data_IF_788945487314
#
_entry.id   IF_788945487314
#
_cell.length_a   1.000
_cell.length_b   1.000
_cell.length_c   1.000
_cell.angle_alpha   90.00
_cell.angle_beta   90.00
_cell.angle_gamma   90.00
#
_symmetry.space_group_name_H-M   'P 1'
#
loop_
_entity.id
_entity.type
_entity.pdbx_description
1 polymer ?
#
# COMPACT_ATOMS: atom_id res chain seq x y z
N UNK A 1 33.83 -9.45 2.06
CA UNK A 1 32.90 -8.83 1.34
C UNK A 1 31.62 -9.22 1.40
N UNK A 2 31.34 -9.14 1.97
CA UNK A 2 29.86 -9.73 2.59
C UNK A 2 28.46 -8.90 1.30
N UNK A 3 28.81 -8.29 0.48
CA UNK A 3 28.17 -7.10 -0.47
C UNK A 3 27.89 -8.44 -1.62
N UNK A 4 28.86 -9.36 -2.05
CA UNK A 4 28.79 -10.25 -3.13
C UNK A 4 27.37 -11.16 -3.05
N UNK A 5 27.41 -11.48 -2.13
CA UNK A 5 26.17 -12.88 -1.39
C UNK A 5 24.98 -12.54 -1.72
N UNK A 6 23.95 -12.60 -2.74
CA UNK A 6 22.71 -12.74 -2.82
C UNK A 6 21.83 -13.48 -2.14
N UNK A 7 21.09 -13.38 -1.61
CA UNK A 7 20.19 -14.61 -1.07
C UNK A 7 19.16 -14.66 -2.01
N UNK A 8 19.13 -16.50 -2.02
CA UNK A 8 17.98 -16.99 -3.33
C UNK A 8 16.76 -16.38 -2.59
N UNK A 9 16.04 -15.93 -4.26
CA UNK A 9 14.89 -15.43 -4.42
C UNK A 9 13.69 -15.90 -3.44
N UNK A 10 13.60 -17.48 -3.05
CA UNK A 10 13.00 -17.88 -2.89
C UNK A 10 12.95 -18.44 -1.15
N UNK A 11 13.78 -17.44 -0.64
CA UNK A 11 13.29 -17.71 1.11
C UNK A 11 13.42 -16.04 1.79
N UNK A 12 13.92 -15.27 0.86
CA UNK A 12 13.91 -13.60 1.11
C UNK A 12 13.10 -13.43 1.94
N UNK A 13 11.77 -13.77 0.44
CA UNK A 13 10.62 -12.54 1.10
C UNK A 13 9.85 -13.58 2.42
N UNK A 14 9.96 -14.68 2.51
CA UNK A 14 9.35 -15.06 3.35
C UNK A 14 9.87 -15.18 4.86
N UNK A 15 11.13 -14.99 4.93
CA UNK A 15 11.74 -14.68 6.35
C UNK A 15 11.29 -13.08 7.03
N UNK A 16 11.22 -12.13 5.55
CA UNK A 16 11.02 -11.14 5.69
C UNK A 16 9.59 -10.84 6.15
N UNK A 17 8.72 -11.42 5.28
CA UNK A 17 7.23 -11.87 5.99
C UNK A 17 6.83 -12.04 6.92
N UNK A 18 7.81 -13.64 7.91
CA UNK A 18 7.65 -13.83 9.00
C UNK A 18 7.84 -12.89 10.18
N UNK A 19 9.29 -12.28 10.19
CA UNK A 19 9.91 -11.26 11.27
C UNK A 19 9.02 -10.03 11.25
N UNK A 20 8.14 -9.77 9.86
CA UNK A 20 7.32 -8.32 9.79
C UNK A 20 5.67 -8.93 10.84
N UNK A 21 5.46 -10.03 10.58
CA UNK A 21 4.47 -10.90 10.95
C UNK A 21 4.20 -11.04 12.68
N UNK A 22 5.73 -11.31 13.29
CA UNK A 22 6.21 -11.10 14.55
C UNK A 22 6.16 -9.87 15.27
N UNK A 23 7.14 -8.81 14.54
CA UNK A 23 6.98 -7.43 14.67
C UNK A 23 5.66 -6.76 14.92
N UNK A 24 4.62 -7.23 14.00
CA UNK A 24 3.10 -6.71 14.31
C UNK A 24 2.54 -7.48 15.15
N UNK A 25 2.79 -8.85 15.88
CA UNK A 25 2.30 -9.38 17.27
C UNK A 25 2.74 -8.93 18.49
N UNK A 26 4.07 -8.52 18.32
CA UNK A 26 4.91 -7.68 19.74
C UNK A 26 4.50 -6.43 19.71
N UNK A 27 4.09 -6.10 18.77
CA UNK A 27 3.79 -4.74 18.71
C UNK A 27 1.90 -4.69 19.76
N UNK A 28 0.92 -5.35 18.90
CA UNK A 28 0.21 -5.70 19.60
C UNK A 28 0.00 -6.24 20.70
N UNK A 29 0.74 -6.77 21.33
CA UNK A 29 1.02 -7.18 23.03
C UNK A 29 1.78 -5.83 23.55
N UNK A 30 2.12 -5.48 22.82
CA UNK A 30 3.24 -3.92 23.68
C UNK A 30 2.53 -2.51 23.30
N UNK A 31 1.21 -2.08 22.61
CA UNK A 31 0.88 -0.84 22.47
C UNK A 31 0.77 -0.31 23.25
N UNK A 32 0.92 -0.53 24.67
CA UNK A 32 1.09 0.80 25.81
C UNK A 32 2.03 1.76 25.60
N UNK A 33 3.17 0.99 25.18
CA UNK A 33 4.48 1.65 24.89
C UNK A 33 4.64 2.77 24.07
N UNK A 34 3.68 2.65 23.38
CA UNK A 34 3.59 3.74 21.56
C UNK A 34 2.68 4.93 22.19
N UNK A 35 3.65 5.61 22.49
CA UNK A 35 2.62 7.02 23.02
C UNK A 35 2.36 8.15 21.78
N UNK A 36 1.47 8.54 21.16
CA UNK A 36 2.11 9.10 20.25
C UNK A 36 2.73 10.50 20.37
N UNK A 37 3.82 10.80 19.81
CA UNK A 37 4.15 11.93 19.85
C UNK A 37 4.46 12.84 18.74
N UNK A 38 4.55 14.11 18.28
CA UNK A 38 4.64 14.86 17.44
C UNK A 38 6.12 14.41 16.84
N UNK A 39 7.14 14.65 18.11
CA UNK A 39 8.69 14.54 17.85
C UNK A 39 9.11 12.67 17.57
N UNK A 40 8.54 12.33 18.09
CA UNK A 40 8.57 10.73 17.34
C UNK A 40 8.05 10.48 16.08
N UNK A 41 6.70 11.09 15.91
CA UNK A 41 6.29 11.36 14.25
C UNK A 41 7.19 12.08 12.95
N UNK A 42 8.01 12.78 13.64
CA UNK A 42 8.83 13.94 12.46
C UNK A 42 9.95 12.86 12.47
N UNK A 43 10.64 13.02 13.85
CA UNK A 43 11.80 11.61 14.17
C UNK A 43 11.99 10.66 12.71
N UNK A 44 10.99 9.84 12.73
CA UNK A 44 10.62 8.89 12.06
C UNK A 44 10.29 9.34 10.47
N UNK A 45 9.91 10.43 10.14
CA UNK A 45 9.57 10.32 8.74
C UNK A 45 11.16 10.71 8.24
N UNK A 46 11.86 11.68 9.08
CA UNK A 46 13.27 12.48 8.64
C UNK A 46 14.19 10.68 8.06
N UNK A 47 14.02 9.70 9.39
CA UNK A 47 14.78 8.69 8.97
C UNK A 47 14.55 7.97 8.09
N UNK A 48 12.88 7.81 7.97
CA UNK A 48 12.40 6.91 6.29
C UNK A 48 12.81 7.30 5.13
N UNK A 49 12.62 9.22 5.70
CA UNK A 49 12.97 10.29 4.05
C UNK A 49 14.65 9.77 3.54
N UNK A 50 15.31 9.58 4.99
CA UNK A 50 17.03 9.48 4.48
C UNK A 50 16.87 8.23 4.26
N UNK A 51 16.46 6.91 4.82
CA UNK A 51 16.64 5.93 4.07
C UNK A 51 16.10 5.58 2.38
N UNK A 52 14.89 5.88 2.21
CA UNK A 52 14.57 6.23 0.78
C UNK A 52 15.54 6.61 -0.20
N UNK A 53 16.48 7.94 0.26
CA UNK A 53 17.10 8.49 -0.76
C UNK A 53 18.58 7.70 -0.39
N UNK A 54 19.13 7.55 0.35
CA UNK A 54 20.52 6.28 0.57
C UNK A 54 20.62 5.39 0.73
N UNK A 55 19.43 4.41 0.95
CA UNK A 55 19.06 2.94 1.12
C UNK A 55 18.65 2.29 0.19
N UNK A 56 18.30 2.86 -0.53
CA UNK A 56 16.69 1.89 -1.46
C UNK A 56 16.67 0.39 -1.36
N UNK A 57 15.92 0.01 -0.29
CA UNK A 57 15.71 -1.66 -0.13
C UNK A 57 13.92 -1.95 -0.87
N UNK A 58 14.17 -3.15 -1.41
CA UNK A 58 13.02 -3.81 -1.66
C UNK A 58 12.87 -5.02 -1.30
N UNK A 59 11.70 -5.83 -1.26
CA UNK A 59 11.18 -6.91 -1.02
C UNK A 59 11.31 -7.75 -2.20
N UNK A 60 11.52 -6.84 -3.37
CA UNK A 60 10.61 -7.57 -4.42
C UNK A 60 11.99 -7.57 -5.57
N UNK A 61 13.00 -7.77 -4.79
CA UNK A 61 14.90 -7.61 -5.67
C UNK A 61 15.63 -8.40 -4.57
N UNK A 62 16.60 -9.30 -5.26
CA UNK A 62 17.68 -9.63 -4.96
C UNK A 62 18.52 -9.63 -3.95
N UNK A 63 18.30 -8.75 -2.60
CA UNK A 63 19.16 -8.45 -1.65
C UNK A 63 20.42 -8.63 -1.47
N UNK A 64 21.36 -8.40 -1.27
CA UNK A 64 22.47 -8.35 -0.83
C UNK A 64 22.25 -8.19 0.98
N UNK A 65 23.35 -8.87 1.66
CA UNK A 65 22.89 -9.12 2.72
C UNK A 65 23.00 -7.66 3.43
N UNK A 66 23.79 -7.23 3.15
CA UNK A 66 23.74 -5.10 3.79
C UNK A 66 22.23 -5.27 3.40
N UNK A 67 22.05 -5.13 2.19
CA UNK A 67 20.01 -4.69 2.30
C UNK A 67 19.45 -4.88 3.04
N UNK A 68 19.66 -6.90 3.28
CA UNK A 68 18.83 -7.74 3.67
C UNK A 68 18.68 -6.69 5.26
N UNK A 69 19.65 -6.52 6.42
CA UNK A 69 19.63 -5.48 7.26
C UNK A 69 19.23 -4.47 7.59
N UNK A 70 19.41 -3.71 6.18
CA UNK A 70 18.82 -2.05 6.59
C UNK A 70 17.29 -2.15 6.02
N UNK A 71 16.51 -2.84 5.77
CA UNK A 71 14.97 -2.57 5.33
C UNK A 71 14.20 -3.16 7.05
N UNK A 72 14.81 -3.70 7.65
CA UNK A 72 14.24 -3.56 8.74
C UNK A 72 13.57 -2.52 9.35
N UNK A 73 14.57 -2.03 9.58
CA UNK A 73 15.03 -0.29 10.41
C UNK A 73 13.89 0.84 9.64
N UNK A 74 13.72 1.01 8.40
CA UNK A 74 12.76 1.90 7.76
C UNK A 74 11.40 1.65 7.82
N UNK A 75 11.28 -0.10 7.62
CA UNK A 75 10.39 -0.38 7.85
C UNK A 75 9.41 -0.76 8.75
N UNK A 76 9.89 -0.46 10.09
CA UNK A 76 9.33 -0.72 11.71
C UNK A 76 9.06 0.75 11.87
N UNK A 77 9.88 1.80 10.81
CA UNK A 77 9.89 3.16 11.69
C UNK A 77 8.75 3.73 10.88
N UNK A 78 8.61 3.55 9.35
CA UNK A 78 7.35 3.80 8.60
C UNK A 78 6.25 3.34 9.02
N UNK A 79 5.91 1.87 10.29
CA UNK A 79 4.95 1.54 10.64
C UNK A 79 4.84 2.40 11.61
N UNK A 80 5.72 2.61 12.79
CA UNK A 80 5.38 3.62 14.00
C UNK A 80 4.87 4.89 13.59
N UNK A 81 5.54 5.80 12.77
CA UNK A 81 5.09 6.51 11.33
C UNK A 81 3.52 6.65 11.16
N UNK A 82 3.50 5.33 10.41
CA UNK A 82 2.00 5.20 10.22
C UNK A 82 0.38 4.82 10.95
N UNK A 83 1.26 4.59 12.25
CA UNK A 83 0.39 4.62 13.70
C UNK A 83 0.28 5.25 14.43
N UNK A 84 1.57 6.48 14.36
CA UNK A 84 1.34 8.11 14.91
C UNK A 84 0.40 8.86 14.35
N UNK A 85 0.42 8.58 12.77
CA UNK A 85 -0.77 9.76 11.95
C UNK A 85 -1.73 9.07 12.34
N UNK A 86 -2.22 7.53 12.35
CA UNK A 86 -3.47 7.40 12.45
C UNK A 86 -4.45 7.86 14.04
N UNK A 87 -3.53 7.64 14.61
CA UNK A 87 -3.72 7.92 16.05
C UNK A 87 -4.14 9.77 15.83
N UNK A 88 -3.18 10.81 15.48
CA UNK A 88 -3.84 11.84 15.18
C UNK A 88 -5.17 11.87 14.16
N UNK A 89 -5.23 11.40 13.14
CA UNK A 89 -6.46 11.32 12.93
C UNK A 89 -7.54 10.86 13.37
N UNK A 90 -7.87 9.84 14.09
CA UNK A 90 -8.45 9.36 14.97
C UNK A 90 -9.16 10.43 16.21
N UNK A 91 -8.28 11.31 16.56
CA UNK A 91 -8.45 12.08 17.33
C UNK A 91 -9.60 13.28 17.18
N UNK A 92 -10.05 13.20 15.78
CA UNK A 92 -11.05 14.37 15.21
C UNK A 92 -11.88 13.54 14.65
N UNK A 93 -12.91 13.54 14.53
CA UNK A 93 -14.10 13.35 14.18
C UNK A 93 -14.02 13.94 12.15
N UNK A 94 -13.55 13.53 11.25
CA UNK A 94 -13.80 13.77 10.18
C UNK A 94 -14.13 13.27 9.14
N UNK A 95 -14.10 13.65 7.81
CA UNK A 95 -14.52 13.16 6.90
C UNK A 95 -13.20 12.13 6.44
N UNK A 96 -12.14 12.22 6.53
CA UNK A 96 -10.75 11.14 6.66
C UNK A 96 -10.66 10.37 7.22
N UNK A 97 -11.11 10.81 9.08
CA UNK A 97 -11.15 9.55 9.49
C UNK A 97 -12.12 8.58 8.66
N UNK A 98 -13.39 8.73 8.42
CA UNK A 98 -14.53 8.38 7.96
C UNK A 98 -14.02 7.23 6.76
N UNK A 99 -13.35 8.08 5.85
CA UNK A 99 -13.46 8.04 4.30
C UNK A 99 -11.85 6.69 4.70
N UNK A 100 -10.67 6.72 5.62
CA UNK A 100 -9.98 5.61 5.99
C UNK A 100 -10.70 4.59 6.91
N UNK A 101 -11.64 4.59 7.64
CA UNK A 101 -12.34 3.45 8.17
C UNK A 101 -13.28 2.76 7.20
N UNK A 102 -14.06 3.68 5.90
CA UNK A 102 -14.50 2.68 5.34
C UNK A 102 -13.67 1.93 4.18
N UNK A 103 -12.20 2.42 3.67
CA UNK A 103 -10.91 1.76 3.09
C UNK A 103 -10.74 0.71 4.01
N UNK A 104 -10.66 0.73 4.75
CA UNK A 104 -10.29 -0.84 5.96
C UNK A 104 -10.86 -1.33 6.14
N UNK A 105 -12.44 -1.09 6.01
CA UNK A 105 -13.47 -2.52 6.15
C UNK A 105 -13.90 -2.66 4.90
N UNK A 106 -13.89 -2.18 3.82
CA UNK A 106 -13.54 -3.34 2.31
C UNK A 106 -12.19 -2.97 1.60
N UNK A 107 -11.10 -3.26 2.45
CA UNK A 107 -9.68 -3.94 2.32
C UNK A 107 -9.97 -4.80 1.15
N UNK A 108 -10.43 -6.25 1.15
CA UNK A 108 -10.40 -7.50 0.45
C UNK A 108 -11.22 -7.09 -0.98
N UNK A 109 -12.35 -6.44 -1.28
CA UNK A 109 -12.43 -5.97 -2.71
C UNK A 109 -11.18 -5.04 -3.57
N UNK A 110 -11.02 -3.73 -2.95
CA UNK A 110 -9.72 -3.49 -3.16
C UNK A 110 -8.80 -4.08 -3.58
N UNK A 111 -7.97 -4.77 -2.62
CA UNK A 111 -7.41 -5.61 -2.75
C UNK A 111 -7.40 -7.02 -3.93
N UNK A 112 -8.93 -7.41 -4.35
CA UNK A 112 -9.09 -8.27 -5.31
C UNK A 112 -9.27 -7.40 -6.79
N UNK A 113 -9.71 -6.53 -6.99
CA UNK A 113 -9.86 -5.52 -7.90
C UNK A 113 -9.26 -4.57 -8.63
N UNK A 114 -8.32 -3.79 -7.80
CA UNK A 114 -7.38 -2.78 -8.13
C UNK A 114 -6.64 -3.18 -8.99
N UNK A 115 -5.73 -4.43 -9.97
CA UNK A 115 -5.70 -4.67 -11.00
C UNK A 115 -6.20 -4.60 -11.67
N UNK A 116 -7.30 -5.08 -11.44
CA UNK A 116 -8.71 -4.68 -13.17
C UNK A 116 -8.93 -3.27 -13.42
N UNK A 117 -8.42 -2.12 -12.21
CA UNK A 117 -8.73 -1.08 -12.01
C UNK A 117 -7.69 -0.39 -12.82
N UNK A 118 -6.01 -0.75 -12.54
CA UNK A 118 -5.25 -0.44 -13.03
C UNK A 118 -5.27 -0.45 -14.71
N UNK A 119 -5.68 -1.56 -15.43
CA UNK A 119 -6.41 -1.81 -16.25
C UNK A 119 -6.73 -0.57 -17.26
N UNK A 120 -7.93 -0.48 -16.59
CA UNK A 120 -8.48 1.34 -17.18
C UNK A 120 -7.38 2.10 -17.37
N UNK A 121 -6.58 2.17 -16.53
CA UNK A 121 -6.15 3.47 -16.24
C UNK A 121 -4.94 3.31 -17.34
N UNK A 122 -4.55 2.06 -17.67
CA UNK A 122 -3.29 2.12 -18.59
C UNK A 122 -3.62 1.86 -19.45
N UNK A 123 -5.19 1.60 -20.45
CA UNK A 123 -5.73 1.73 -21.71
C UNK A 123 -6.00 3.20 -21.91
N UNK A 124 -6.22 4.28 -20.76
CA UNK A 124 -6.33 5.58 -21.06
C UNK A 124 -4.65 6.18 -21.45
N UNK A 125 -3.90 5.55 -20.65
CA UNK A 125 -2.49 6.10 -20.81
C UNK A 125 -1.93 5.50 -22.09
N UNK A 126 -2.21 4.33 -22.47
CA UNK A 126 -1.68 4.28 -24.07
C UNK A 126 -2.42 4.73 -24.89
N UNK A 127 -3.51 5.44 -25.37
CA UNK A 127 -4.74 6.01 -26.19
C UNK A 127 -3.55 7.47 -25.97
N UNK A 128 -3.34 7.78 -24.72
CA UNK A 128 -2.98 9.63 -24.77
C UNK A 128 -1.64 9.54 -25.20
N UNK A 129 -0.84 8.50 -24.85
CA UNK A 129 0.48 8.70 -25.89
C UNK A 129 0.63 7.85 -26.50
N UNK A 130 0.01 7.01 -27.46
CA UNK A 130 0.07 6.59 -28.77
C UNK A 130 0.99 4.97 -28.75
N UNK A 131 0.99 4.67 -27.58
CA UNK A 131 1.50 3.20 -27.18
C UNK A 131 0.53 2.10 -27.41
N UNK A 132 2.07 1.28 -27.87
CA UNK A 132 1.52 -0.73 -28.49
C UNK A 132 0.61 -0.97 -27.09
N UNK A 133 -0.62 -1.55 -27.83
CA UNK A 133 -1.47 -1.91 -26.92
C UNK A 133 -0.98 -3.33 -26.24
N UNK A 134 0.10 -3.95 -27.20
CA UNK A 134 0.66 -5.19 -25.66
C UNK A 134 0.85 -4.83 -24.44
N UNK A 135 1.08 -3.61 -24.52
CA UNK A 135 1.59 -3.12 -23.04
C UNK A 135 0.80 -2.76 -22.18
N UNK A 136 -0.31 -3.15 -22.21
CA UNK A 136 -1.67 -3.79 -21.03
C UNK A 136 -1.50 -4.85 -20.56
N UNK A 137 -0.71 -5.59 -20.92
CA UNK A 137 0.08 -6.96 -20.34
C UNK A 137 0.88 -6.33 -18.89
N UNK A 138 1.60 -5.30 -18.91
CA UNK A 138 2.58 -4.58 -18.14
C UNK A 138 1.12 -4.41 -16.81
N UNK A 139 1.63 -4.49 -15.56
CA UNK A 139 1.36 -4.39 -14.02
C UNK A 139 1.16 -2.69 -14.62
N UNK A 140 1.48 -1.98 -14.68
CA UNK A 140 1.77 -0.75 -14.64
C UNK A 140 2.03 -0.27 -15.88
N UNK A 141 1.81 0.37 -16.89
CA UNK A 141 2.24 1.46 -18.02
C UNK A 141 2.97 2.20 -18.04
N UNK A 142 4.54 2.04 -18.18
CA UNK A 142 5.46 3.57 -17.88
C UNK A 142 5.57 3.75 -19.32
N UNK A 143 5.54 5.35 -19.59
CA UNK A 143 5.88 5.63 -20.82
C UNK A 143 7.14 6.29 -21.07
N UNK A 144 7.64 6.76 -19.92
CA UNK A 144 9.11 7.64 -19.43
C UNK A 144 9.52 7.38 -18.43
N UNK A 145 11.38 6.65 -18.43
CA UNK A 145 11.54 6.53 -16.94
C UNK A 145 12.67 7.66 -16.53
N UNK A 146 12.23 8.62 -17.25
CA UNK A 146 13.12 9.88 -17.37
C UNK A 146 12.41 10.94 -16.49
N UNK A 147 10.90 10.62 -17.19
CA UNK A 147 9.81 11.94 -16.90
C UNK A 147 8.94 10.96 -15.99
N UNK A 148 8.59 11.97 -14.90
CA UNK A 148 7.22 11.47 -14.07
C UNK A 148 6.52 11.99 -14.51
N UNK A 149 5.19 11.56 -15.04
CA UNK A 149 4.06 11.44 -15.22
C UNK A 149 3.21 11.58 -14.18
N UNK A 150 2.21 12.68 -14.53
CA UNK A 150 0.69 12.32 -12.98
C UNK A 150 -0.05 10.90 -13.58
N UNK A 151 0.30 10.64 -13.93
CA UNK A 151 -0.69 9.27 -14.27
C UNK A 151 -0.32 8.25 -12.93
N UNK A 152 0.08 8.30 -12.39
CA UNK A 152 0.57 7.79 -10.84
C UNK A 152 -1.00 8.26 -9.77
N UNK A 153 -1.19 9.57 -9.95
CA UNK A 153 -2.63 10.12 -9.23
C UNK A 153 -3.64 9.14 -9.31
N UNK A 154 -4.06 9.05 -11.07
CA UNK A 154 -4.80 8.44 -11.78
C UNK A 154 -4.63 7.06 -11.15
N UNK A 155 -4.02 6.01 -11.23
CA UNK A 155 -3.79 4.76 -10.63
C UNK A 155 -4.29 4.29 -9.02
N UNK A 156 -3.44 5.83 -8.31
CA UNK A 156 -4.20 5.85 -6.95
C UNK A 156 -5.57 5.83 -6.86
N UNK A 157 -6.25 6.76 -7.59
CA UNK A 157 -7.12 7.39 -7.36
C UNK A 157 -8.86 6.07 -8.26
N UNK A 158 -8.22 5.66 -9.21
CA UNK A 158 -9.25 4.57 -9.51
C UNK A 158 -8.71 3.07 -9.20
N UNK A 159 -7.44 2.59 -8.86
CA UNK A 159 -7.48 1.81 -8.28
C UNK A 159 -7.73 1.57 -6.87
N UNK A 160 -8.14 2.57 -6.06
CA UNK A 160 -9.31 2.36 -4.82
C UNK A 160 -10.64 2.68 -4.97
N UNK A 161 -11.04 4.22 -5.77
CA UNK A 161 -12.12 4.74 -5.58
C UNK A 161 -12.95 3.58 -6.60
N UNK A 162 -12.79 2.78 -7.75
CA UNK A 162 -13.65 1.88 -8.57
C UNK A 162 -14.36 0.68 -8.20
N UNK A 163 -13.26 -0.15 -7.54
CA UNK A 163 -13.65 -1.09 -6.05
C UNK A 163 -14.50 -0.91 -4.99
N UNK A 164 -14.33 0.44 -4.48
CA UNK A 164 -15.31 0.86 -3.63
C UNK A 164 -16.40 1.24 -4.30
N UNK A 165 -16.34 1.87 -5.32
CA UNK A 165 -18.02 2.40 -5.94
C UNK A 165 -18.45 1.05 -6.34
N UNK A 166 -18.21 0.36 -7.06
CA UNK A 166 -18.69 -0.75 -7.59
C UNK A 166 -19.35 -2.21 -6.24
N UNK A 167 -18.10 -2.13 -4.93
CA UNK A 167 -18.73 -2.67 -3.79
C UNK A 167 -19.86 -2.13 -3.31
N UNK A 168 -20.15 -0.77 -2.82
CA UNK A 168 -21.21 -0.19 -2.94
C UNK A 168 -22.35 0.03 -3.34
N UNK A 169 -22.39 -0.17 -4.72
CA UNK A 169 -23.39 -0.08 -5.61
C UNK A 169 -23.64 -1.75 -5.83
N UNK A 170 -22.75 -2.55 -5.39
CA UNK A 170 -23.39 -4.25 -5.70
C UNK A 170 -23.67 -4.27 -4.13
N UNK A 171 -23.55 -3.85 -2.75
CA UNK A 171 -23.84 -3.86 -1.50
C UNK A 171 -25.84 -3.59 -1.63
N UNK A 172 -25.90 -2.36 -2.00
CA UNK A 172 -27.25 -1.72 -2.72
C UNK A 172 -28.23 -2.33 -3.02
N UNK A 173 -27.77 -3.09 -4.56
CA UNK A 173 -28.63 -3.46 -5.37
C UNK A 173 -28.90 -5.40 -4.53
N UNK A 174 -28.17 -5.88 -3.61
CA UNK A 174 -28.09 -6.78 -3.15
C UNK A 174 -29.06 -6.68 -2.27
N UNK A 175 -28.94 -5.87 -1.40
CA UNK A 175 -29.44 -5.73 0.09
C UNK A 175 -30.88 -5.07 -0.11
N UNK A 176 -31.38 -4.19 -1.34
CA UNK A 176 -32.59 -4.08 -1.57
C UNK A 176 -33.57 -5.53 -2.26
N UNK A 177 -32.69 -6.36 -3.01
CA UNK A 177 -33.19 -7.26 -3.35
C UNK A 177 -33.79 -8.58 -2.34
N UNK A 178 -32.57 -8.39 -1.33
CA UNK A 178 -33.05 -9.41 -0.18
C UNK A 178 -34.24 -8.86 0.76
N UNK A 179 -34.30 -7.83 1.07
CA UNK A 179 -35.33 -7.18 1.76
C UNK A 179 -37.04 -7.00 0.59
N UNK A 180 -36.82 -7.13 -0.58
CA UNK A 180 -38.16 -7.30 -1.43
C UNK A 180 -38.70 -8.88 -1.21
N UNK A 181 -37.56 -10.02 -1.23
CA UNK A 181 -37.93 -11.57 -0.46
C UNK A 181 -38.25 -11.89 0.44
N UNK A 182 -37.85 -11.48 1.45
CA UNK A 182 -38.43 -11.13 3.05
C UNK A 182 -39.83 -10.65 3.05
N UNK A 183 -40.26 -9.84 2.65
CA UNK A 183 -41.77 -9.05 2.67
C UNK A 183 -42.28 -10.17 2.14
N UNK A 184 -42.19 -11.01 0.70
CA UNK A 184 -43.06 -11.22 -0.40
C UNK A 184 -43.03 -12.96 0.21
#
# INVERSE_FOLDING_TARGET
>A
NLSIYTFPMGGYRELMGTFFFGMGFLFHQNQQFLKASIWSLMGSFIVVALFSRFAGASMAWNSTFYRFLSLPIPAVLGFVMTYQLSHYIDCRDNIVKRFMIYCGDNTLPIYIFHTISFKLVSLIKIAYYGMDFKQVGCHMVIHDHAQEDLFWILYAIVGVGLPLGVNYLYKRYVSKKISIKINN
#
